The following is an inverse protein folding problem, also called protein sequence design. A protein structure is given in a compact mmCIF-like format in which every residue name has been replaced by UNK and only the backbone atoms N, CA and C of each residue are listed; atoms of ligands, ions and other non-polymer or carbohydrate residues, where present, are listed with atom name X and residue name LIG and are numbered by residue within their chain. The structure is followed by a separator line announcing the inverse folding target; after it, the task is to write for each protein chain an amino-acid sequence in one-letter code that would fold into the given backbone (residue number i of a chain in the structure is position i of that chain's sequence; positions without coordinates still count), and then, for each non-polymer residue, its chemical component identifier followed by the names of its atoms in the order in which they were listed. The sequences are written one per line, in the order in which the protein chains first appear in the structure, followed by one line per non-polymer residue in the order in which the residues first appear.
data_IF_777356677982
#
_entry.id   IF_777356677982
#
_cell.length_a   1.000
_cell.length_b   1.000
_cell.length_c   1.000
_cell.angle_alpha   90.00
_cell.angle_beta   90.00
_cell.angle_gamma   90.00
#
_symmetry.space_group_name_H-M   'P 1'
#
loop_
_entity.id
_entity.type
_entity.pdbx_description
1 polymer ?
#
# COMPACT_ATOMS: atom_id res chain seq x y z
N UNK A 1 0.01 17.16 -13.23
CA UNK A 1 1.48 17.58 -14.53
C UNK A 1 0.73 16.92 -15.78
N UNK A 2 0.18 15.72 -15.85
CA UNK A 2 -0.66 14.95 -17.32
C UNK A 2 -1.42 16.44 -17.82
N UNK A 3 -2.34 17.16 -17.51
CA UNK A 3 -3.43 17.86 -17.83
C UNK A 3 -2.68 18.98 -17.75
N UNK A 4 -2.01 19.51 -17.22
CA UNK A 4 -0.63 20.47 -18.05
C UNK A 4 0.06 19.84 -18.99
N UNK A 5 0.24 19.14 -19.24
CA UNK A 5 0.70 18.85 -21.29
C UNK A 5 -0.23 18.23 -22.05
N UNK A 6 -1.55 19.07 -21.68
CA UNK A 6 -2.75 19.17 -22.40
C UNK A 6 -3.70 17.79 -22.75
N UNK A 7 -3.67 16.68 -22.38
CA UNK A 7 -4.26 15.77 -21.88
C UNK A 7 -5.71 15.86 -20.60
N UNK A 8 -6.56 16.25 -21.45
CA UNK A 8 -8.11 16.01 -20.96
C UNK A 8 -8.19 15.24 -20.26
N UNK A 9 -8.73 15.16 -19.45
CA UNK A 9 -9.51 13.69 -18.30
C UNK A 9 -8.84 13.18 -17.76
N UNK A 10 -7.42 13.56 -18.02
CA UNK A 10 -6.32 12.51 -17.62
C UNK A 10 -6.46 11.91 -15.89
N UNK A 11 -6.79 12.97 -15.08
CA UNK A 11 -7.39 13.16 -13.86
C UNK A 11 -8.67 12.00 -13.35
N UNK A 12 -9.35 12.16 -14.32
CA UNK A 12 -10.90 11.80 -14.40
C UNK A 12 -10.24 10.23 -14.96
N UNK A 13 -9.38 9.69 -15.60
CA UNK A 13 -9.10 8.49 -15.98
C UNK A 13 -8.22 7.72 -14.87
N UNK A 14 -7.04 8.65 -14.24
CA UNK A 14 -6.48 8.23 -13.50
C UNK A 14 -6.85 7.23 -12.00
N UNK A 15 -8.30 8.55 -11.68
CA UNK A 15 -8.67 7.91 -10.61
C UNK A 15 -10.01 6.39 -10.59
N UNK A 16 -10.53 6.95 -11.55
CA UNK A 16 -11.18 5.38 -12.28
C UNK A 16 -10.85 4.16 -12.33
N UNK A 17 -9.10 4.02 -13.31
CA UNK A 17 -8.07 2.87 -12.87
C UNK A 17 -7.75 2.87 -11.74
N UNK A 18 -7.56 3.80 -10.87
CA UNK A 18 -7.49 3.80 -9.26
C UNK A 18 -8.10 2.76 -8.67
N UNK A 19 -9.49 3.32 -8.75
CA UNK A 19 -10.50 2.49 -7.90
C UNK A 19 -10.60 1.24 -8.70
N UNK A 20 -10.58 1.09 -9.74
CA UNK A 20 -10.91 -0.77 -10.54
C UNK A 20 -9.26 -1.22 -9.86
N UNK A 21 -8.00 -0.82 -10.32
CA UNK A 21 -7.27 -1.15 -9.45
C UNK A 21 -7.20 -1.68 -8.06
N UNK A 22 -7.89 -1.02 -7.42
CA UNK A 22 -7.95 -1.42 -5.95
C UNK A 22 -8.62 -2.96 -5.73
N UNK A 23 -9.87 -2.37 -6.32
CA UNK A 23 -10.85 -3.70 -6.29
C UNK A 23 -10.06 -5.20 -7.58
N UNK A 24 -9.43 -5.02 -8.16
CA UNK A 24 -8.94 -5.98 -8.83
C UNK A 24 -7.78 -6.57 -8.15
N UNK A 25 -7.16 -5.71 -7.92
CA UNK A 25 -6.34 -6.09 -6.69
C UNK A 25 -6.12 -7.11 -5.61
N UNK A 26 -7.08 -6.91 -4.75
CA UNK A 26 -7.85 -7.51 -3.88
C UNK A 26 -8.23 -8.50 -4.05
N UNK A 27 -9.00 -8.48 -5.39
CA UNK A 27 -10.11 -9.91 -6.00
C UNK A 27 -9.14 -10.83 -6.28
N UNK A 28 -7.77 -10.81 -6.75
CA UNK A 28 -6.56 -11.86 -7.93
C UNK A 28 -5.93 -11.95 -6.87
N UNK A 29 -5.59 -10.97 -5.35
CA UNK A 29 -4.55 -11.62 -4.91
C UNK A 29 -4.73 -13.35 -4.11
N UNK A 30 -5.95 -13.47 -3.26
CA UNK A 30 -6.17 -14.92 -3.38
C UNK A 30 -5.89 -15.45 -3.92
N UNK A 31 -6.72 -16.12 -4.61
CA UNK A 31 -6.76 -17.06 -5.78
C UNK A 31 -5.55 -17.72 -6.36
N UNK A 32 -4.67 -16.61 -6.99
CA UNK A 32 -3.48 -16.61 -7.30
C UNK A 32 -2.54 -17.09 -6.72
N UNK A 33 -2.36 -16.75 -5.39
CA UNK A 33 -2.04 -17.97 -4.35
C UNK A 33 -2.07 -18.74 -3.97
N UNK A 34 -3.30 -18.74 -3.71
CA UNK A 34 -4.25 -20.17 -3.89
C UNK A 34 -4.19 -21.31 -4.58
N UNK A 35 -3.58 -21.01 -6.15
CA UNK A 35 -3.79 -22.34 -7.31
C UNK A 35 -1.93 -22.44 -6.93
N UNK A 36 -1.25 -21.22 -6.79
CA UNK A 36 0.07 -21.52 -6.33
C UNK A 36 0.46 -22.58 -5.27
N UNK A 37 -0.21 -22.53 -4.23
CA UNK A 37 -0.24 -22.70 -2.92
C UNK A 37 -0.66 -24.58 -3.15
N UNK A 38 -1.64 -24.87 -3.93
CA UNK A 38 -2.43 -26.45 -4.03
C UNK A 38 -2.06 -27.05 -4.82
N UNK A 39 -0.92 -26.21 -5.98
CA UNK A 39 -0.38 -26.94 -7.45
C UNK A 39 1.31 -27.05 -6.81
N UNK A 40 1.81 -26.24 -5.92
CA UNK A 40 3.26 -26.40 -5.86
C UNK A 40 4.01 -26.89 -5.04
N UNK A 41 2.97 -26.30 -3.94
CA UNK A 41 3.54 -26.61 -2.29
C UNK A 41 3.51 -28.21 -1.94
N UNK A 42 3.76 -29.12 -1.44
CA UNK A 42 4.43 -30.05 -0.71
C UNK A 42 3.64 -29.69 0.39
N UNK A 43 2.63 -30.82 1.38
CA UNK A 43 2.25 -30.95 3.34
C UNK A 43 3.58 -30.13 3.56
N UNK A 44 4.78 -31.05 3.25
CA UNK A 44 6.46 -30.64 4.29
C UNK A 44 6.25 -29.28 4.25
N UNK A 45 5.81 -28.23 3.29
CA UNK A 45 6.02 -26.95 2.80
C UNK A 45 5.70 -26.19 3.64
N UNK A 46 4.27 -26.48 4.31
CA UNK A 46 2.89 -25.98 5.02
C UNK A 46 3.23 -25.65 6.41
N UNK A 47 4.30 -26.28 6.78
CA UNK A 47 4.83 -26.51 8.47
C UNK A 47 4.72 -24.94 8.63
N UNK A 48 4.59 -25.07 9.63
CA UNK A 48 4.84 -23.40 10.55
C UNK A 48 6.49 -23.36 10.71
N UNK A 49 7.14 -22.36 10.09
CA UNK A 49 8.14 -21.86 10.61
C UNK A 49 8.51 -21.14 11.47
N UNK A 50 8.76 -21.54 12.91
CA UNK A 50 9.04 -21.15 13.62
C UNK A 50 9.82 -19.70 13.88
N UNK A 51 9.67 -18.08 13.26
CA UNK A 51 10.59 -17.23 13.63
C UNK A 51 10.09 -16.34 14.62
N UNK A 52 10.59 -16.38 15.82
CA UNK A 52 10.70 -14.87 16.74
C UNK A 52 10.63 -13.90 16.01
N UNK A 53 9.39 -13.63 16.49
CA UNK A 53 9.15 -11.74 15.93
C UNK A 53 9.13 -10.83 16.73
N UNK A 54 9.98 -9.73 15.96
CA UNK A 54 10.35 -8.21 16.75
C UNK A 54 8.91 -7.53 17.02
N UNK A 55 8.07 -7.44 18.62
CA UNK A 55 7.02 -7.27 18.62
C UNK A 55 6.56 -5.25 17.62
N UNK A 56 7.65 -5.00 17.83
CA UNK A 56 8.07 -3.52 16.57
C UNK A 56 7.73 -3.98 15.17
N UNK A 57 8.07 -4.70 14.62
CA UNK A 57 7.88 -5.03 13.38
C UNK A 57 6.31 -5.46 13.06
N UNK A 58 5.75 -6.27 14.02
CA UNK A 58 4.33 -6.31 13.90
C UNK A 58 3.70 -5.29 14.27
N UNK A 59 3.70 -3.86 14.34
CA UNK A 59 3.09 -2.55 14.27
C UNK A 59 1.91 -2.54 12.70
N UNK A 60 2.26 -3.21 12.18
CA UNK A 60 0.87 -2.87 11.46
C UNK A 60 -0.33 -3.91 11.57
N UNK A 61 -0.10 -4.87 12.47
CA UNK A 61 -1.39 -5.58 12.82
C UNK A 61 -1.21 -5.86 14.36
N UNK A 62 -1.93 -4.62 15.35
CA UNK A 62 -1.89 -5.04 16.36
C UNK A 62 -3.69 -5.82 16.55
N UNK A 63 -3.57 -6.45 16.82
CA UNK A 63 -4.79 -7.49 17.13
C UNK A 63 -5.90 -7.67 16.46
N UNK A 64 -6.04 -6.58 15.07
CA UNK A 64 -7.45 -7.12 14.31
C UNK A 64 -7.69 -8.50 13.23
N UNK A 65 -6.44 -9.04 13.32
CA UNK A 65 -6.65 -9.79 12.07
C UNK A 65 -5.80 -11.08 12.91
N UNK A 66 -5.45 -11.61 13.71
CA UNK A 66 -4.60 -12.56 14.15
C UNK A 66 -5.63 -13.64 15.11
N UNK A 67 -5.68 -14.69 15.02
CA UNK A 67 -6.81 -15.67 15.64
C UNK A 67 -6.49 -15.91 17.09
N UNK A 68 -6.28 -14.82 17.86
CA UNK A 68 -6.36 -14.62 19.31
C UNK A 68 -6.45 -13.05 19.87
N UNK A 69 -7.82 -12.68 19.94
CA UNK A 69 -8.31 -11.67 20.41
C UNK A 69 -9.86 -11.56 20.55
N UNK A 70 -10.41 -12.43 21.01
CA UNK A 70 -11.90 -12.40 21.84
C UNK A 70 -11.86 -11.47 23.06
N UNK A 71 -12.78 -10.20 23.25
CA UNK A 71 -12.97 -9.58 24.08
C UNK A 71 -11.79 -8.06 24.74
N UNK A 72 -12.32 -7.00 23.85
CA UNK A 72 -12.02 -6.20 25.07
C UNK A 72 -12.89 -4.56 24.39
N UNK A 73 -14.27 -5.30 24.39
CA UNK A 73 -15.22 -4.49 24.36
C UNK A 73 -15.33 -3.59 25.37
N UNK A 74 -15.46 -2.03 25.30
CA UNK A 74 -16.07 -1.00 26.49
C UNK A 74 -15.32 -0.66 27.48
N UNK A 75 -14.83 0.05 27.23
CA UNK A 75 -14.53 1.84 28.45
C UNK A 75 -13.81 2.91 27.63
N UNK A 76 -14.70 4.19 27.29
CA UNK A 76 -14.13 5.36 27.49
C UNK A 76 -13.65 6.30 26.23
N UNK A 77 -14.89 6.52 25.57
CA UNK A 77 -15.41 7.52 24.16
C UNK A 77 -14.62 8.83 24.47
N UNK A 78 -14.57 9.45 25.62
CA UNK A 78 -13.28 10.06 25.78
C UNK A 78 -11.70 10.30 25.40
N UNK A 79 -11.68 8.90 25.74
CA UNK A 79 -10.00 8.47 25.73
C UNK A 79 -10.12 7.96 24.57
N UNK A 80 -10.95 7.33 23.52
CA UNK A 80 -10.84 7.08 22.19
C UNK A 80 -10.84 8.05 21.55
N UNK A 81 -11.96 9.64 21.41
CA UNK A 81 -11.88 10.52 20.79
C UNK A 81 -10.23 11.16 21.34
N UNK A 82 -9.60 11.15 22.24
CA UNK A 82 -8.61 11.94 22.28
C UNK A 82 -7.57 11.56 21.31
N UNK A 83 -7.52 9.76 21.88
CA UNK A 83 -6.21 9.14 20.93
C UNK A 83 -6.37 9.87 19.31
N UNK A 84 -8.06 9.58 18.72
CA UNK A 84 -7.93 10.17 17.56
C UNK A 84 -7.84 11.69 17.18
N UNK A 85 -7.82 12.25 18.35
CA UNK A 85 -7.34 13.63 18.02
C UNK A 85 -5.84 13.98 18.06
N UNK A 86 -4.95 13.22 19.18
CA UNK A 86 -3.50 13.04 19.47
C UNK A 86 -3.26 12.64 17.47
N UNK A 87 -3.45 11.23 17.46
CA UNK A 87 -3.31 10.82 15.84
C UNK A 87 -3.43 11.50 14.40
N UNK A 88 -4.60 12.87 14.72
CA UNK A 88 -4.60 13.43 13.84
C UNK A 88 -3.58 14.56 13.52
N UNK A 89 -3.16 15.33 14.91
CA UNK A 89 -2.16 16.38 15.48
C UNK A 89 -1.10 16.01 14.76
N UNK A 90 -0.66 14.77 15.21
CA UNK A 90 0.90 14.20 14.92
C UNK A 90 1.01 13.84 13.90
N UNK A 91 -0.28 13.84 12.74
CA UNK A 91 0.10 13.76 11.53
C UNK A 91 -0.27 15.02 11.04
N UNK A 92 -0.59 16.09 11.33
CA UNK A 92 -0.71 17.24 11.04
C UNK A 92 0.37 18.18 11.17
N UNK A 93 1.47 17.96 11.82
CA UNK A 93 2.65 18.32 12.25
C UNK A 93 3.71 17.93 11.56
N UNK A 94 3.53 16.41 11.26
CA UNK A 94 4.34 15.76 10.37
C UNK A 94 4.56 16.21 9.31
N UNK A 95 3.13 16.28 8.41
CA UNK A 95 3.22 16.70 7.02
C UNK A 95 3.36 18.12 7.00
N UNK A 96 3.46 18.79 7.72
CA UNK A 96 3.76 20.38 7.93
C UNK A 96 5.14 20.43 7.56
N UNK A 97 6.06 20.12 8.55
CA UNK A 97 7.21 19.66 8.52
C UNK A 97 8.09 19.18 7.20
N UNK A 98 7.58 17.92 6.93
CA UNK A 98 7.50 17.08 5.86
C UNK A 98 7.28 17.95 4.53
N UNK A 99 6.49 18.87 4.05
CA UNK A 99 6.10 20.18 3.44
C UNK A 99 7.59 21.00 2.85
N UNK A 100 8.17 21.72 4.42
CA UNK A 100 9.51 22.63 4.38
C UNK A 100 10.48 21.46 4.10
N UNK A 101 10.79 20.37 4.50
CA UNK A 101 11.54 19.29 3.77
C UNK A 101 11.71 18.66 2.18
N UNK A 102 10.46 18.52 1.62
CA UNK A 102 10.22 18.08 0.33
C UNK A 102 10.31 19.62 -0.40
N UNK A 103 10.06 20.95 0.00
CA UNK A 103 10.71 21.65 -0.36
C UNK A 103 12.19 22.05 -0.53
N UNK A 104 13.08 21.74 0.19
CA UNK A 104 14.20 21.27 0.66
C UNK A 104 14.75 20.63 -0.31
N UNK A 105 14.26 19.34 -0.44
CA UNK A 105 14.69 18.17 -1.20
C UNK A 105 14.54 18.67 -2.47
N UNK A 106 13.27 19.37 -3.21
CA UNK A 106 13.31 19.78 -4.73
C UNK A 106 14.46 20.60 -5.02
N UNK A 107 15.18 21.46 -3.89
CA UNK A 107 16.27 22.76 -4.10
C UNK A 107 17.38 21.82 -4.72
N UNK A 108 17.41 20.52 -4.79
CA UNK A 108 18.84 19.70 -4.66
C UNK A 108 19.00 19.19 -6.24
N UNK A 109 18.00 19.56 -7.26
CA UNK A 109 17.55 19.00 -8.33
C UNK A 109 17.60 18.18 -8.81
N UNK A 110 17.27 17.14 -7.87
CA UNK A 110 16.63 15.34 -7.51
C UNK A 110 15.16 15.56 -7.91
N UNK A 111 14.43 14.63 -8.76
CA UNK A 111 12.88 14.82 -8.77
C UNK A 111 12.53 13.88 -7.91
N UNK A 112 12.12 14.21 -6.40
CA UNK A 112 11.32 13.43 -5.57
C UNK A 112 10.01 13.69 -6.02
N UNK A 113 9.00 12.68 -5.16
CA UNK A 113 7.39 12.48 -5.30
C UNK A 113 7.30 14.10 -3.80
N UNK A 114 6.21 14.35 -4.48
CA UNK A 114 6.01 15.70 -3.62
C UNK A 114 5.40 14.98 -2.18
N UNK A 115 5.18 14.19 -2.15
CA UNK A 115 5.22 13.56 -0.19
C UNK A 115 6.72 12.71 0.00
N UNK A 116 7.42 12.69 -0.22
CA UNK A 116 8.81 12.15 0.10
C UNK A 116 9.16 12.67 0.99
N UNK A 117 9.47 14.10 1.45
CA UNK A 117 9.90 14.72 2.56
C UNK A 117 8.57 14.51 3.75
N UNK A 118 7.89 14.58 3.42
CA UNK A 118 6.62 13.74 4.65
C UNK A 118 6.89 12.55 5.23
N UNK A 119 7.41 11.55 4.08
CA UNK A 119 7.79 10.21 4.80
C UNK A 119 8.81 10.00 5.38
N UNK A 120 10.10 11.02 4.73
CA UNK A 120 11.49 11.39 5.52
C UNK A 120 10.75 11.66 6.86
N UNK A 121 10.12 13.02 6.88
CA UNK A 121 10.21 13.36 8.21
C UNK A 121 9.25 11.74 9.11
N UNK A 122 8.12 11.55 8.78
CA UNK A 122 7.73 10.31 9.43
C UNK A 122 8.52 9.51 10.16
N UNK A 123 9.32 8.95 9.15
CA UNK A 123 10.43 8.02 9.23
C UNK A 123 11.09 8.26 10.37
N UNK A 124 11.73 9.90 10.52
CA UNK A 124 12.37 10.58 11.38
C UNK A 124 11.85 10.56 12.87
N UNK A 125 10.11 10.86 12.91
CA UNK A 125 9.61 11.01 14.33
C UNK A 125 9.57 9.73 14.45
N UNK A 126 8.92 8.89 13.86
CA UNK A 126 8.79 7.22 14.48
C UNK A 126 10.43 6.88 15.14
N UNK A 127 11.35 6.80 14.72
CA UNK A 127 12.44 6.71 15.28
C UNK A 127 12.85 7.41 16.39
N UNK A 128 12.58 8.49 16.37
CA UNK A 128 12.87 8.95 17.67
C UNK A 128 12.02 8.66 18.52
N UNK A 129 11.02 8.69 18.37
CA UNK A 129 9.70 8.63 19.20
C UNK A 129 9.91 7.04 19.72
N UNK A 130 10.80 6.20 19.44
CA UNK A 130 10.54 4.98 19.81
C UNK A 130 12.08 4.55 20.48
N UNK A 131 12.78 5.61 20.50
CA UNK A 131 14.12 5.61 21.18
C UNK A 131 13.87 6.45 22.53
N UNK A 132 12.93 7.11 22.48
CA UNK A 132 12.50 7.87 23.82
C UNK A 132 11.47 7.03 24.99
N UNK A 133 11.29 7.09 26.12
CA UNK A 133 10.43 6.66 26.66
C UNK A 133 9.25 7.08 26.50
N UNK A 134 8.56 7.75 25.35
CA UNK A 134 7.61 8.47 24.82
C UNK A 134 6.80 7.59 23.49
N UNK A 135 7.24 6.17 23.27
CA UNK A 135 6.76 5.30 22.13
C UNK A 135 5.44 4.86 22.56
N UNK A 136 4.75 5.08 24.17
CA UNK A 136 3.30 4.93 24.22
C UNK A 136 2.47 6.16 24.06
N UNK A 137 2.85 6.94 23.35
CA UNK A 137 2.26 8.21 23.05
C UNK A 137 1.98 8.71 21.87
N UNK A 138 1.91 7.44 20.63
CA UNK A 138 1.95 7.93 19.51
C UNK A 138 1.10 6.91 19.29
N UNK A 139 -0.24 6.98 19.02
CA UNK A 139 -1.59 5.82 18.61
C UNK A 139 -1.49 5.62 17.25
N UNK A 140 -0.31 4.36 17.25
CA UNK A 140 -0.32 4.05 15.68
C UNK A 140 -1.60 3.45 14.80
N UNK A 141 -2.10 2.59 15.79
CA UNK A 141 -3.50 2.08 15.09
C UNK A 141 -4.75 3.48 14.90
N UNK A 142 -4.52 4.38 15.73
CA UNK A 142 -5.28 5.61 15.16
C UNK A 142 -4.94 6.35 14.32
N UNK A 143 -3.68 6.49 14.06
CA UNK A 143 -2.87 7.30 12.87
C UNK A 143 -3.12 6.63 11.31
N UNK A 144 -3.03 5.32 11.57
CA UNK A 144 -3.65 4.58 10.37
C UNK A 144 -5.01 4.26 10.27
N UNK A 145 -5.66 4.56 10.95
CA UNK A 145 -7.46 4.50 10.96
C UNK A 145 -7.71 6.17 10.36
N UNK A 146 -7.01 7.12 11.03
CA UNK A 146 -7.15 8.37 10.14
C UNK A 146 -6.56 9.03 8.89
N UNK A 147 -5.25 8.13 8.69
CA UNK A 147 -5.11 7.90 7.31
C UNK A 147 -6.34 7.73 5.97
N UNK A 148 -6.95 6.40 6.63
CA UNK A 148 -7.25 5.77 6.08
C UNK A 148 -9.00 6.79 5.61
N UNK A 149 -9.15 7.39 6.34
CA UNK A 149 -10.50 8.28 6.50
C UNK A 149 -9.80 9.02 5.62
N UNK A 150 -9.05 9.83 5.73
CA UNK A 150 -8.63 11.12 5.09
C UNK A 150 -8.15 10.36 3.11
N UNK A 151 -8.00 9.54 3.25
CA UNK A 151 -7.21 8.94 1.92
C UNK A 151 -9.04 8.32 1.49
N UNK A 152 -9.84 7.83 2.14
CA UNK A 152 -11.05 7.64 1.41
C UNK A 152 -11.89 8.94 1.10
N UNK A 153 -11.81 9.97 1.93
CA UNK A 153 -12.43 11.24 1.67
C UNK A 153 -11.61 11.97 0.34
N UNK A 154 -10.48 11.35 0.28
CA UNK A 154 -9.99 12.37 -1.08
C UNK A 154 -10.41 11.46 -1.85
N UNK A 155 -10.24 9.87 -2.11
CA UNK A 155 -10.66 9.84 -3.48
C UNK A 155 -12.27 9.96 -3.59
N UNK A 156 -13.26 9.98 -2.60
CA UNK A 156 -14.82 10.66 -2.56
C UNK A 156 -14.83 11.67 -3.43
N UNK A 157 -13.91 13.05 -2.67
CA UNK A 157 -13.66 14.51 -3.52
C UNK A 157 -13.52 14.49 -4.92
N UNK A 158 -12.53 13.56 -5.32
CA UNK A 158 -11.71 13.25 -6.23
C UNK A 158 -13.00 12.44 -8.05
N UNK A 159 -14.01 11.66 -6.97
CA UNK A 159 -14.99 10.86 -7.85
C UNK A 159 -15.96 11.77 -7.94
N UNK A 160 -16.24 12.90 -7.08
CA UNK A 160 -17.75 13.89 -7.59
C UNK A 160 -17.34 14.87 -8.38
N UNK A 161 -15.77 15.12 -8.96
CA UNK A 161 -15.24 15.95 -9.66
C UNK A 161 -15.02 15.10 -11.25
N UNK A 162 -16.04 13.84 -10.99
CA UNK A 162 -15.48 12.91 -12.24
C UNK A 162 -16.78 13.71 -13.49
N UNK A 163 -16.39 13.92 -14.89
CA UNK A 163 -16.91 14.08 -15.73
C UNK A 163 -17.23 13.04 -16.37
N UNK A 164 -17.92 12.07 -16.55
CA UNK A 164 -18.08 10.87 -17.20
C UNK A 164 -18.19 10.97 -19.17
N UNK A 165 -19.01 11.83 -19.16
CA UNK A 165 -18.85 12.24 -20.75
C UNK A 165 -17.30 12.60 -21.30
N UNK A 166 -16.48 12.79 -20.65
CA UNK A 166 -15.24 12.91 -20.55
C UNK A 166 -14.51 11.96 -21.51
N UNK A 167 -15.18 10.73 -20.45
CA UNK A 167 -14.56 9.31 -20.61
C UNK A 167 -15.11 8.50 -21.82
N UNK A 168 -16.41 8.47 -22.36
CA UNK A 168 -16.59 7.84 -23.27
C UNK A 168 -15.95 8.08 -24.64
N UNK A 169 -15.38 8.93 -25.03
CA UNK A 169 -14.38 8.17 -26.08
C UNK A 169 -12.84 7.42 -25.76
N UNK A 170 -12.84 7.81 -24.58
CA UNK A 170 -11.55 6.50 -23.37
C UNK A 170 -12.14 5.62 -23.44
N UNK A 171 -13.10 5.35 -23.02
CA UNK A 171 -13.42 4.25 -22.45
C UNK A 171 -13.05 2.95 -22.68
N UNK A 172 -13.31 2.58 -23.81
CA UNK A 172 -12.80 1.60 -24.59
C UNK A 172 -11.27 1.45 -24.33
N UNK A 173 -10.52 2.15 -25.05
CA UNK A 173 -9.10 2.01 -24.70
C UNK A 173 -8.65 1.92 -23.01
N UNK A 174 -9.18 2.40 -21.83
CA UNK A 174 -9.21 2.46 -20.44
C UNK A 174 -9.33 0.93 -20.26
N UNK A 175 -10.50 0.60 -20.62
CA UNK A 175 -10.96 -1.07 -20.14
C UNK A 175 -9.83 -1.95 -20.53
N UNK A 176 -9.11 -1.91 -21.92
CA UNK A 176 -8.28 -2.73 -22.59
C UNK A 176 -6.88 -2.65 -21.97
N UNK A 177 -6.48 -1.19 -21.67
CA UNK A 177 -5.14 -1.37 -20.63
C UNK A 177 -5.91 -1.90 -19.23
N UNK A 178 -6.74 -1.60 -18.60
CA UNK A 178 -6.88 -1.95 -17.28
C UNK A 178 -7.00 -3.65 -17.03
N UNK A 179 -7.67 -4.69 -18.17
CA UNK A 179 -7.57 -5.74 -18.79
C UNK A 179 -6.57 -6.58 -18.79
N UNK A 180 -5.84 -5.51 -19.64
CA UNK A 180 -4.05 -6.23 -20.40
C UNK A 180 -2.85 -5.57 -18.49
N UNK A 181 -3.38 -4.70 -18.01
CA UNK A 181 -2.69 -5.11 -16.81
C UNK A 181 -2.79 -5.82 -15.97
N UNK A 182 -4.14 -6.41 -15.68
CA UNK A 182 -4.52 -7.49 -14.70
C UNK A 182 -3.98 -8.89 -15.33
N UNK A 183 -3.82 -8.93 -16.05
CA UNK A 183 -3.70 -10.47 -16.57
C UNK A 183 -2.33 -10.03 -17.13
N UNK A 184 -1.58 -9.06 -17.43
CA UNK A 184 0.07 -8.72 -17.47
C UNK A 184 0.49 -9.80 -16.06
N UNK A 185 -0.17 -8.92 -14.64
CA UNK A 185 0.12 -9.20 -13.11
C UNK A 185 0.08 -10.10 -12.92
N UNK A 186 -0.75 -10.76 -12.91
CA UNK A 186 -1.22 -12.47 -13.33
C UNK A 186 -0.15 -13.45 -13.86
N UNK A 187 0.51 -13.32 -15.16
CA UNK A 187 1.12 -13.52 -15.79
C UNK A 187 2.97 -13.45 -15.40
N UNK A 188 2.91 -12.06 -14.95
CA UNK A 188 4.41 -12.06 -14.15
C UNK A 188 4.31 -12.78 -12.99
N UNK A 189 3.70 -12.66 -12.22
CA UNK A 189 4.00 -13.05 -10.42
C UNK A 189 3.79 -14.53 -10.52
N UNK A 190 2.69 -15.09 -11.93
CA UNK A 190 2.52 -16.42 -11.29
C UNK A 190 3.64 -16.99 -11.90
N UNK A 191 4.14 -17.13 -13.41
CA UNK A 191 5.76 -17.65 -13.82
C UNK A 191 6.94 -16.90 -13.61
N UNK A 192 6.88 -15.45 -13.54
CA UNK A 192 8.26 -15.32 -12.80
C UNK A 192 8.46 -14.47 -11.68
N UNK A 193 7.51 -14.19 -10.95
CA UNK A 193 7.65 -13.64 -9.62
C UNK A 193 8.19 -14.97 -8.49
N UNK A 194 7.14 -15.89 -8.52
CA UNK A 194 6.99 -17.19 -7.26
C UNK A 194 8.63 -17.95 -7.75
N UNK A 195 8.42 -18.24 -8.82
CA UNK A 195 9.82 -18.33 -9.43
C UNK A 195 11.41 -18.36 -8.98
N UNK A 196 10.97 -16.84 -9.14
CA UNK A 196 12.26 -16.22 -8.58
C UNK A 196 12.73 -15.80 -6.76
N UNK A 197 11.40 -15.73 -5.82
CA UNK A 197 10.74 -15.48 -4.51
C UNK A 197 11.55 -17.10 -4.34
N UNK A 198 11.68 -18.33 -4.58
CA UNK A 198 11.93 -19.34 -4.14
C UNK A 198 11.09 -20.55 -4.22
N UNK A 199 9.60 -20.48 -4.42
CA UNK A 199 8.65 -21.71 -4.75
C UNK A 199 8.60 -22.12 -3.44
N UNK A 200 8.43 -21.08 -2.42
CA UNK A 200 7.84 -21.74 -0.79
C UNK A 200 6.75 -21.14 -0.38
N UNK A 201 5.78 -21.24 0.61
CA UNK A 201 4.58 -20.56 0.98
C UNK A 201 5.22 -19.27 1.57
N UNK A 202 6.47 -18.93 1.84
CA UNK A 202 6.17 -16.98 1.80
C UNK A 202 6.48 -16.73 0.56
N UNK A 203 7.19 -17.22 -0.78
CA UNK A 203 6.70 -16.35 -1.93
C UNK A 203 5.17 -16.87 -2.24
N UNK A 204 4.53 -17.99 -1.75
CA UNK A 204 3.18 -17.57 -2.42
C UNK A 204 2.38 -16.22 -1.64
N UNK A 205 2.91 -15.82 -0.09
CA UNK A 205 2.19 -14.82 0.34
C UNK A 205 2.66 -13.56 -0.44
N UNK A 206 3.74 -13.62 -0.50
CA UNK A 206 4.48 -12.21 -1.57
C UNK A 206 3.69 -12.12 -2.58
N UNK A 207 3.45 -13.32 -3.25
CA UNK A 207 2.55 -12.97 -4.92
C UNK A 207 1.58 -12.34 -4.65
N UNK A 208 0.45 -13.15 -3.08
CA UNK A 208 -0.38 -12.04 -2.87
C UNK A 208 -0.77 -10.47 -2.43
N UNK A 209 0.61 -10.36 -1.56
CA UNK A 209 0.43 -8.90 -1.51
C UNK A 209 1.36 -8.48 -2.61
N UNK A 210 1.96 -9.18 -3.89
CA UNK A 210 2.45 -8.00 -4.98
C UNK A 210 1.43 -8.07 -6.17
N UNK A 211 0.74 -8.93 -6.10
CA UNK A 211 -0.65 -8.73 -6.53
C UNK A 211 -1.93 -7.56 -6.26
N UNK A 212 -1.65 -7.55 -5.04
CA UNK A 212 -2.97 -6.60 -4.11
C UNK A 212 -2.38 -4.97 -4.52
N UNK A 213 -0.68 -5.00 -4.34
CA UNK A 213 -0.11 -3.97 -4.63
C UNK A 213 -0.15 -3.48 -5.65
N UNK A 214 0.49 -4.37 -6.79
CA UNK A 214 0.61 -3.63 -7.92
C UNK A 214 -0.58 -2.99 -8.64
N UNK A 215 -1.88 -3.45 -8.29
CA UNK A 215 -3.01 -2.93 -8.91
C UNK A 215 -3.38 -2.15 -8.42
N UNK A 216 -3.23 -2.40 -6.76
CA UNK A 216 -3.47 -1.31 -5.51
C UNK A 216 -3.07 -0.31 -5.00
N UNK A 217 -2.54 -0.60 -3.58
CA UNK A 217 -1.97 0.07 -2.56
C UNK A 217 -1.43 -0.68 -1.49
N UNK A 218 -0.46 -0.68 -0.57
CA UNK A 218 -0.26 -1.16 0.70
C UNK A 218 -1.29 -1.88 1.01
N UNK A 219 -2.68 -1.53 1.55
CA UNK A 219 -3.46 -1.77 2.50
C UNK A 219 -3.62 -3.34 1.69
N UNK A 220 -4.12 -3.43 0.35
CA UNK A 220 -5.03 -4.38 -0.36
C UNK A 220 -3.74 -5.33 -0.21
N UNK A 221 -2.59 -5.35 -0.70
CA UNK A 221 -1.08 -6.01 -0.42
C UNK A 221 -1.61 -6.69 1.14
N UNK A 222 -1.19 -5.93 2.32
CA UNK A 222 -2.25 -6.55 3.23
C UNK A 222 -2.83 -7.36 3.73
N UNK A 223 -4.04 -7.06 3.12
CA UNK A 223 -5.12 -7.56 2.87
C UNK A 223 -5.54 -9.05 2.08
N UNK A 224 -4.27 -9.07 1.37
CA UNK A 224 -4.24 -10.66 0.32
C UNK A 224 -3.32 -11.51 1.43
N UNK A 225 -2.31 -10.73 1.80
CA UNK A 225 -1.38 -11.60 2.82
C UNK A 225 -2.20 -12.33 3.81
N UNK A 226 -2.73 -11.27 4.60
CA UNK A 226 -3.68 -11.71 5.55
C UNK A 226 -4.88 -12.56 5.23
N UNK A 227 -5.55 -12.15 4.42
CA UNK A 227 -6.40 -13.76 4.08
C UNK A 227 -6.18 -14.99 3.44
N UNK A 228 -4.35 -15.31 2.61
CA UNK A 228 -3.66 -16.11 2.82
C UNK A 228 -3.62 -16.90 4.39
N UNK A 229 -2.62 -16.18 4.64
CA UNK A 229 -2.47 -16.61 6.55
C UNK A 229 -3.55 -17.31 7.43
N UNK A 230 -4.74 -16.42 7.13
CA UNK A 230 -5.63 -16.75 7.53
C UNK A 230 -5.98 -18.18 7.19
N UNK A 231 -6.02 -18.48 5.99
CA UNK A 231 -6.46 -19.62 5.77
C UNK A 231 -5.26 -21.05 6.28
N UNK A 232 -4.43 -20.41 6.08
CA UNK A 232 -3.30 -21.15 5.84
C UNK A 232 -2.25 -21.17 7.52
N UNK A 233 -1.21 -20.44 7.50
CA UNK A 233 -0.66 -19.94 8.74
C UNK A 233 -0.24 -19.08 8.38
N UNK A 234 0.70 -17.81 9.47
CA UNK A 234 1.17 -16.75 9.54
C UNK A 234 2.13 -16.79 9.04
N UNK A 235 3.35 -15.82 8.73
CA UNK A 235 4.18 -15.92 7.67
C UNK A 235 5.01 -14.30 8.07
N UNK A 236 5.85 -14.31 8.58
CA UNK A 236 6.69 -13.18 9.26
C UNK A 236 7.57 -12.16 8.13
N UNK A 237 7.90 -13.38 7.16
CA UNK A 237 9.02 -12.03 5.86
C UNK A 237 7.85 -11.47 5.07
N UNK A 238 6.94 -12.09 4.32
CA UNK A 238 6.11 -11.25 3.16
C UNK A 238 5.63 -9.73 4.07
N UNK A 239 5.28 -9.94 5.72
CA UNK A 239 4.45 -8.77 5.90
C UNK A 239 6.10 -7.46 6.84
N UNK A 240 7.38 -7.83 6.85
CA UNK A 240 8.14 -6.90 6.48
C UNK A 240 8.63 -6.58 5.19
N UNK A 241 8.60 -7.44 4.12
CA UNK A 241 9.17 -6.72 3.17
C UNK A 241 8.65 -5.94 2.42
N UNK A 242 7.26 -6.20 2.11
CA UNK A 242 5.80 -5.79 1.36
C UNK A 242 5.97 -4.24 1.46
N UNK A 243 5.44 -3.93 3.11
CA UNK A 243 5.40 -2.69 3.30
C UNK A 243 6.83 -1.48 3.22
N UNK A 244 8.13 -2.01 3.35
CA UNK A 244 9.14 -1.06 3.54
C UNK A 244 8.72 -1.05 1.72
N UNK A 245 9.41 -2.42 0.88
CA UNK A 245 9.21 -2.06 -1.25
C UNK A 245 7.90 -1.28 -1.07
N UNK A 246 7.01 -1.51 -0.90
CA UNK A 246 5.84 -0.86 -1.53
C UNK A 246 5.30 0.30 -1.29
N UNK A 247 5.50 1.02 0.24
CA UNK A 247 5.23 2.16 0.87
C UNK A 247 6.49 3.07 0.12
N UNK A 248 7.47 2.97 0.05
CA UNK A 248 8.72 3.74 -0.09
C UNK A 248 9.29 3.75 -1.38
N UNK A 249 10.14 2.18 -1.69
CA UNK A 249 11.08 2.62 -3.16
C UNK A 249 10.10 2.04 -4.21
N UNK A 250 9.21 2.09 -4.58
CA UNK A 250 8.34 1.27 -5.68
C UNK A 250 7.89 3.05 -5.93
N UNK A 251 7.33 4.32 -4.97
CA UNK A 251 7.22 5.60 -5.50
C UNK A 251 8.48 6.13 -6.34
N UNK A 252 9.53 5.93 -5.58
CA UNK A 252 10.67 6.73 -5.92
C UNK A 252 11.26 6.13 -7.57
N UNK A 253 10.79 4.78 -7.54
CA UNK A 253 11.48 4.02 -8.82
C UNK A 253 10.20 4.78 -9.78
N UNK A 254 8.93 4.78 -9.87
CA UNK A 254 7.91 4.93 -10.35
C UNK A 254 7.91 6.25 -11.19
N UNK A 255 8.41 7.09 -10.05
CA UNK A 255 8.31 8.80 -10.02
C UNK A 255 9.41 8.78 -11.47
N UNK A 256 10.69 8.22 -11.07
CA UNK A 256 11.62 8.10 -12.15
C UNK A 256 11.79 7.40 -13.08
N UNK A 257 10.99 6.33 -13.21
CA UNK A 257 10.32 5.66 -14.68
C UNK A 257 9.50 6.40 -15.48
N UNK A 258 8.14 7.11 -14.69
CA UNK A 258 7.10 7.86 -15.42
C UNK A 258 8.36 9.35 -16.16
N UNK A 259 9.10 10.01 -15.24
CA UNK A 259 9.78 10.73 -16.20
C UNK A 259 10.81 10.64 -16.94
N UNK A 260 11.45 9.67 -16.86
CA UNK A 260 11.99 8.91 -18.33
C UNK A 260 11.18 8.61 -19.26
N UNK A 261 10.22 7.64 -19.03
CA UNK A 261 8.85 7.88 -20.29
C UNK A 261 8.18 8.97 -21.08
N UNK A 262 8.36 10.13 -19.87
CA UNK A 262 7.88 11.46 -20.54
C UNK A 262 8.91 12.26 -21.76
N UNK A 263 9.91 12.03 -20.56
CA UNK A 263 11.14 12.52 -21.38
C UNK A 263 11.80 12.15 -22.65
N UNK A 264 11.78 11.13 -22.90
CA UNK A 264 11.54 9.79 -24.35
C UNK A 264 10.74 10.07 -24.93
N UNK A 265 9.14 10.43 -24.70
CA UNK A 265 8.00 10.89 -25.59
C UNK A 265 8.03 11.94 -26.48
N UNK A 266 8.20 12.88 -25.16
CA UNK A 266 8.37 14.36 -25.74
C UNK A 266 9.80 14.68 -26.42
N UNK A 267 10.49 14.15 -26.81
CA UNK A 267 11.85 14.16 -27.45
C UNK A 267 11.24 13.45 -28.61
#
# INVERSE_FOLDING_TARGET
MLEGMGLKGAGTVAMAAATFGLIAGSVIGGPVAERLIQRHLTSEQLEPKDYEVDPALAGFESDESLPQGHAKHMSDDEHEFHQYATATYALLIVMALGTVASKLLQSTGITFPTYFGALVMAAITRNIMELTPYSHKLPMEKIVSTGNICLSLFLGMAMISLKLWELESLALPLITILVAQVAMIILLTYFVAFRMLGHDYDAAVLVAGICGFSLGATPNAMANMSAVCYKYHYSTKPFLIVPIIGAMFVDLINTGVITVFLNLISL
#
